data_IF_233400417517
#
_entry.id   IF_233400417517
#
_cell.length_a   1.000
_cell.length_b   1.000
_cell.length_c   1.000
_cell.angle_alpha   90.00
_cell.angle_beta   90.00
_cell.angle_gamma   90.00
#
_symmetry.space_group_name_H-M   'P 1'
#
loop_
_entity.id
_entity.type
_entity.pdbx_description
1 polymer ?
#
# COMPACT_ATOMS: atom_id res chain seq x y z
N UNK A 1 13.59 21.43 -8.12
CA UNK A 1 14.32 19.94 -7.88
C UNK A 1 13.78 19.49 -6.89
N UNK A 2 12.03 18.99 -6.51
CA UNK A 2 12.28 18.97 -5.15
C UNK A 2 11.59 17.60 -5.21
N UNK A 3 12.48 16.61 -5.51
CA UNK A 3 12.22 15.03 -4.94
C UNK A 3 13.22 14.71 -4.27
N UNK A 4 13.72 14.49 -2.92
CA UNK A 4 14.50 14.34 -2.52
C UNK A 4 14.77 12.69 -2.20
N UNK A 5 15.63 11.92 -3.12
CA UNK A 5 15.75 10.24 -3.37
C UNK A 5 15.88 9.84 -2.13
N UNK A 6 14.76 9.16 -1.26
CA UNK A 6 14.92 8.10 -0.14
C UNK A 6 15.23 7.08 -0.61
N UNK A 7 16.55 6.04 0.26
CA UNK A 7 17.04 4.84 0.02
C UNK A 7 16.28 4.23 1.50
N UNK A 8 14.83 3.03 1.14
CA UNK A 8 14.64 3.01 2.53
C UNK A 8 14.88 1.39 2.46
N UNK A 9 15.60 0.53 3.68
CA UNK A 9 16.03 -0.52 3.53
C UNK A 9 14.57 -1.24 4.03
N UNK A 10 13.73 -1.87 2.81
CA UNK A 10 12.88 -2.56 2.94
C UNK A 10 12.46 -3.76 3.22
N UNK A 11 13.71 -4.21 3.38
CA UNK A 11 14.26 -6.03 3.97
C UNK A 11 13.33 -6.10 4.76
N UNK A 12 12.29 -7.30 4.75
CA UNK A 12 11.01 -7.70 5.55
C UNK A 12 10.61 -7.11 6.73
N UNK A 13 10.40 -5.60 5.92
CA UNK A 13 9.52 -4.58 6.38
C UNK A 13 8.37 -4.73 5.85
N UNK A 14 7.07 -4.46 6.99
CA UNK A 14 6.22 -4.37 6.52
C UNK A 14 4.98 -3.69 5.85
N UNK A 15 4.91 -3.45 4.62
CA UNK A 15 4.26 -2.29 4.00
C UNK A 15 3.22 -2.49 3.57
N UNK A 16 2.04 -1.43 3.74
CA UNK A 16 0.44 -1.76 3.25
C UNK A 16 0.72 -1.07 1.45
N UNK A 17 0.20 -1.53 1.37
CA UNK A 17 -0.36 -1.18 -0.02
C UNK A 17 -2.44 -0.58 0.01
N UNK A 18 -2.35 0.36 -0.22
CA UNK A 18 -3.89 0.40 -0.54
C UNK A 18 -4.46 0.91 -2.11
N UNK A 19 -5.59 -0.22 -2.25
CA UNK A 19 -5.83 -0.38 -3.57
C UNK A 19 -5.58 -1.40 -4.32
N UNK A 20 -6.13 -2.21 -5.03
CA UNK A 20 -6.17 -2.76 -5.98
C UNK A 20 -5.48 -3.52 -6.81
N UNK A 21 -5.75 -2.09 -7.70
CA UNK A 21 -5.50 -1.82 -9.35
C UNK A 21 -4.31 -2.27 -9.93
N UNK A 22 -4.39 -1.84 -10.96
CA UNK A 22 -3.03 -2.31 -11.96
C UNK A 22 -1.97 -1.34 -11.43
N UNK A 23 -1.94 -0.34 -11.23
CA UNK A 23 -1.49 1.08 -10.64
C UNK A 23 -0.51 0.82 -9.45
N UNK A 24 -1.65 0.22 -8.73
CA UNK A 24 -0.77 -0.13 -7.12
C UNK A 24 -0.09 -1.64 -7.49
N UNK A 25 -0.65 -2.49 -8.31
CA UNK A 25 0.54 -3.32 -8.69
C UNK A 25 1.71 -3.28 -8.81
N UNK A 26 1.42 -2.57 -9.70
CA UNK A 26 3.41 -1.74 -10.40
C UNK A 26 3.86 -1.55 -9.06
N UNK A 27 3.88 -0.39 -7.83
CA UNK A 27 4.27 -0.42 -6.47
C UNK A 27 4.33 -1.72 -6.26
N UNK A 28 3.74 -2.24 -5.57
CA UNK A 28 3.70 -3.97 -4.60
C UNK A 28 4.27 -4.61 -5.25
N UNK A 29 4.80 -4.42 -6.51
CA UNK A 29 5.98 -5.59 -7.30
C UNK A 29 7.69 -5.44 -7.05
N UNK A 30 7.27 -3.58 -7.03
CA UNK A 30 8.81 -3.06 -6.47
C UNK A 30 9.17 -3.33 -4.70
N UNK A 31 7.96 -3.56 -4.35
CA UNK A 31 8.28 -3.46 -3.03
C UNK A 31 8.80 -4.74 -2.70
N UNK A 32 8.40 -6.24 -3.05
CA UNK A 32 8.30 -7.41 -3.10
C UNK A 32 9.68 -7.67 -3.60
N UNK A 33 10.43 -7.17 -4.74
CA UNK A 33 11.60 -7.16 -5.37
C UNK A 33 12.76 -6.40 -4.20
N UNK A 34 12.27 -5.37 -3.35
CA UNK A 34 13.33 -4.70 -2.64
C UNK A 34 12.94 -5.52 -1.35
N UNK A 35 12.07 -6.82 -0.70
CA UNK A 35 11.81 -8.17 -0.38
C UNK A 35 11.06 -7.49 1.32
N UNK A 36 10.55 -6.68 0.85
CA UNK A 36 9.34 -6.19 1.24
C UNK A 36 8.09 -7.07 2.06
N UNK A 37 8.09 -7.11 3.32
CA UNK A 37 6.38 -7.85 3.51
C UNK A 37 5.42 -6.76 3.12
N UNK A 38 5.05 -7.35 1.67
CA UNK A 38 3.74 -6.81 1.24
C UNK A 38 2.05 -6.79 1.79
N UNK A 39 1.62 -6.27 2.58
CA UNK A 39 0.29 -6.09 3.05
C UNK A 39 -0.50 -5.33 2.21
N UNK A 40 -2.18 -5.85 1.57
CA UNK A 40 -2.76 -4.97 0.63
C UNK A 40 -3.73 -5.47 1.28
N UNK A 41 -4.76 -3.72 1.32
CA UNK A 41 -6.39 -3.82 1.32
C UNK A 41 -6.74 -3.08 0.03
N UNK A 42 -8.10 -3.66 -0.80
CA UNK A 42 -8.79 -3.44 -1.22
C UNK A 42 -10.36 -3.92 -1.46
N UNK A 43 -11.32 -3.19 -1.65
CA UNK A 43 -12.31 -4.14 -2.15
C UNK A 43 -12.11 -4.75 -3.28
N UNK A 44 -11.71 -3.85 -4.25
CA UNK A 44 -11.28 -4.58 -5.51
C UNK A 44 -9.89 -5.18 -5.65
N UNK A 45 -9.39 -6.61 -6.16
CA UNK A 45 -8.39 -6.84 -6.12
C UNK A 45 -8.67 -6.77 -7.99
N UNK A 46 -7.18 -7.02 -8.20
CA UNK A 46 -6.84 -7.55 -9.95
C UNK A 46 -6.49 -8.86 -10.24
N UNK A 47 -6.36 -9.41 -10.83
CA UNK A 47 -6.03 -10.82 -11.46
C UNK A 47 -4.61 -11.34 -10.85
N UNK A 48 -3.64 -10.10 -10.68
CA UNK A 48 -1.92 -10.11 -10.70
C UNK A 48 -1.89 -9.78 -9.06
N UNK A 49 -3.26 -9.23 -7.99
CA UNK A 49 -3.16 -9.62 -6.83
C UNK A 49 -3.80 -10.66 -5.95
N UNK A 50 -4.74 -11.45 -6.37
CA UNK A 50 -5.09 -12.58 -6.53
C UNK A 50 -4.41 -13.85 -6.69
N UNK A 51 -3.12 -13.65 -8.07
CA UNK A 51 -2.52 -14.53 -8.26
C UNK A 51 -0.70 -14.47 -6.97
N UNK A 52 -0.81 -13.01 -6.40
CA UNK A 52 0.01 -13.68 -5.93
C UNK A 52 -0.25 -13.66 -4.42
N UNK A 53 -1.46 -13.08 -4.08
CA UNK A 53 -2.00 -13.87 -2.84
C UNK A 53 -2.04 -15.84 -2.54
N UNK A 54 -2.05 -15.93 -3.69
CA UNK A 54 -2.82 -17.76 -3.99
C UNK A 54 -0.77 -18.00 -4.21
N UNK A 55 -0.01 -17.33 -4.59
CA UNK A 55 1.99 -17.89 -4.28
C UNK A 55 1.97 -17.10 -2.88
N UNK A 56 1.23 -17.11 -2.15
CA UNK A 56 1.66 -16.73 -0.50
C UNK A 56 3.00 -15.38 -0.57
N UNK A 57 3.00 -14.41 -1.78
CA UNK A 57 3.66 -13.51 -2.06
C UNK A 57 3.72 -12.43 -1.17
N UNK A 58 2.29 -12.19 -0.92
CA UNK A 58 1.22 -10.74 -0.19
C UNK A 58 0.59 -11.09 0.81
N UNK A 59 0.52 -10.31 1.41
CA UNK A 59 -0.82 -10.74 2.52
C UNK A 59 -1.82 -10.02 2.10
N UNK A 60 -2.83 -10.27 2.32
CA UNK A 60 -4.51 -9.77 2.54
C UNK A 60 -4.79 -9.49 3.21
N UNK A 61 -5.55 -8.29 3.82
CA UNK A 61 -5.46 -7.48 5.16
C UNK A 61 -7.82 -7.85 5.29
N UNK A 62 -7.88 -7.49 4.12
CA UNK A 62 -9.54 -7.00 3.42
C UNK A 62 -9.76 -5.92 2.61
N UNK A 63 -11.17 -5.93 2.67
CA UNK A 63 -11.96 -4.74 1.50
C UNK A 63 -11.91 -3.40 2.28
N UNK A 64 -12.08 -3.19 3.33
CA UNK A 64 -12.25 -2.13 4.03
C UNK A 64 -10.87 -1.35 4.72
N UNK A 65 -10.24 -0.23 3.97
CA UNK A 65 -9.62 0.61 5.56
C UNK A 65 -10.10 1.29 6.19
N UNK A 66 -9.93 0.73 7.07
CA UNK A 66 -9.88 0.79 8.65
C UNK A 66 -8.85 1.90 9.21
N UNK A 67 -9.04 3.16 9.92
CA UNK A 67 -8.36 4.11 10.75
C UNK A 67 -7.73 3.04 11.54
N UNK A 68 -7.82 1.51 12.33
CA UNK A 68 -6.80 0.63 12.68
C UNK A 68 -6.39 0.19 12.47
N UNK A 69 -6.34 -0.38 10.90
CA UNK A 69 -4.81 -0.53 10.37
C UNK A 69 -3.66 0.62 9.99
N UNK A 70 -3.60 1.51 10.05
CA UNK A 70 -2.64 2.64 10.17
C UNK A 70 -1.82 2.16 11.56
N UNK A 71 -2.32 1.45 12.83
CA UNK A 71 -1.47 1.48 13.96
C UNK A 71 -0.28 0.58 13.51
N UNK A 72 0.90 1.32 13.79
CA UNK A 72 2.37 0.71 13.09
C UNK A 72 2.52 0.67 12.00
N UNK A 73 2.11 1.40 10.95
CA UNK A 73 2.20 1.73 9.88
C UNK A 73 2.55 3.40 9.41
N UNK A 74 3.78 3.42 8.33
CA UNK A 74 4.48 4.65 8.11
C UNK A 74 3.65 4.86 7.17
N UNK A 75 2.92 6.18 7.08
CA UNK A 75 2.29 6.63 5.90
C UNK A 75 2.31 8.28 6.42
N UNK A 76 2.79 8.40 4.63
CA UNK A 76 2.95 10.25 4.18
C UNK A 76 1.25 10.54 3.41
N UNK A 77 0.55 11.34 4.38
CA UNK A 77 -0.49 11.87 3.63
C UNK A 77 -0.10 13.20 2.38
N UNK A 78 -0.57 13.31 1.49
CA UNK A 78 -0.52 14.15 0.33
C UNK A 78 -1.27 15.74 1.08
N UNK A 79 -1.01 16.90 0.78
CA UNK A 79 -1.84 18.07 1.51
C UNK A 79 -3.33 18.09 0.81
N UNK A 80 -3.74 18.18 1.85
CA UNK A 80 -5.21 17.82 1.86
C UNK A 80 -5.30 19.88 1.43
N UNK A 81 -5.75 19.99 0.37
CA UNK A 81 -6.39 21.53 -0.01
C UNK A 81 -7.89 21.31 0.56
N UNK A 82 -8.47 23.05 0.77
CA UNK A 82 -9.12 23.04 1.65
C UNK A 82 -10.85 22.95 1.21
N UNK A 83 -11.91 22.87 1.60
CA UNK A 83 -12.85 23.30 2.16
C UNK A 83 -13.66 22.81 3.09
N UNK A 84 -13.45 22.98 4.19
CA UNK A 84 -14.97 22.64 5.62
C UNK A 84 -15.83 23.92 5.24
N UNK A 85 -16.77 23.44 4.74
CA UNK A 85 -18.35 24.19 4.62
C UNK A 85 -19.39 23.39 5.32
N UNK A 86 -19.26 23.33 6.54
CA UNK A 86 -20.62 22.70 7.22
C UNK A 86 -21.82 23.69 7.43
N UNK A 87 -22.95 23.42 7.55
CA UNK A 87 -24.04 24.02 8.08
C UNK A 87 -23.86 23.85 9.17
#
# INVERSE_FOLDING_TARGET
MDYLPIFADLKRRPCLVVGGNEIAWRKTRMLLKAGADVKVIAPELSAEFQHAIAENQIDYLGETFQPEDLDGSFWLSPPRSGRRSMP
#
